data_IF_999303574946
#
_entry.id   IF_999303574946
#
_cell.length_a   1.000
_cell.length_b   1.000
_cell.length_c   1.000
_cell.angle_alpha   90.00
_cell.angle_beta   90.00
_cell.angle_gamma   90.00
#
_symmetry.space_group_name_H-M   'P 1'
#
loop_
_entity.id
_entity.type
_entity.pdbx_description
1 polymer ?
#
# COMPACT_ATOMS: atom_id res chain seq x y z
N UNK A 1 1.85 -3.07 14.16
CA UNK A 1 1.74 -4.35 13.21
C UNK A 1 1.07 -5.02 13.51
N UNK A 2 0.47 -5.23 15.09
CA UNK A 2 -0.89 -6.17 15.45
C UNK A 2 -1.95 -6.44 14.85
N UNK A 3 -2.41 -5.21 13.61
CA UNK A 3 -3.76 -5.07 12.85
C UNK A 3 -3.37 -6.30 11.99
N UNK A 4 -2.31 -6.49 11.41
CA UNK A 4 -1.80 -8.05 10.54
C UNK A 4 -2.40 -8.85 10.26
N UNK A 5 -2.21 -9.34 11.87
CA UNK A 5 -2.52 -10.55 12.65
C UNK A 5 -4.27 -10.60 12.43
N UNK A 6 -5.08 -9.57 12.18
CA UNK A 6 -6.28 -9.75 12.68
C UNK A 6 -7.10 -10.09 11.12
N UNK A 7 -5.99 -9.77 10.12
CA UNK A 7 -6.67 -10.37 8.87
C UNK A 7 -6.48 -11.84 8.40
N UNK A 8 -7.76 -12.17 7.53
CA UNK A 8 -7.92 -13.72 6.72
C UNK A 8 -6.28 -13.94 6.64
N UNK A 9 -5.95 -15.54 6.66
CA UNK A 9 -4.62 -15.78 6.35
C UNK A 9 -4.46 -15.74 5.03
N UNK A 10 -4.97 -16.42 4.06
CA UNK A 10 -5.32 -15.56 2.59
C UNK A 10 -4.54 -13.92 2.29
N UNK A 11 -5.58 -13.12 2.98
CA UNK A 11 -5.26 -11.90 2.56
C UNK A 11 -4.02 -11.17 3.23
N UNK A 12 -3.43 -12.28 4.51
CA UNK A 12 -1.93 -11.60 4.95
C UNK A 12 -1.19 -12.38 3.62
N UNK A 13 -1.23 -13.43 3.59
CA UNK A 13 -0.49 -14.40 2.20
C UNK A 13 -0.10 -13.22 0.77
N UNK A 14 -1.41 -12.53 0.42
CA UNK A 14 -1.10 -12.06 -0.63
C UNK A 14 -0.88 -10.53 -0.62
N UNK A 15 -1.00 -9.64 0.83
CA UNK A 15 0.26 -8.75 1.16
C UNK A 15 1.94 -9.35 1.51
N UNK A 16 2.00 -10.55 1.66
CA UNK A 16 3.49 -10.56 1.75
C UNK A 16 4.13 -10.96 0.40
N UNK A 17 3.24 -11.78 -0.28
CA UNK A 17 3.79 -12.09 -2.06
C UNK A 17 4.40 -10.77 -2.88
N UNK A 18 2.92 -9.41 -2.19
CA UNK A 18 3.07 -8.06 -3.19
C UNK A 18 3.90 -7.60 -2.88
N UNK A 19 4.13 -7.20 -1.26
CA UNK A 19 4.85 -6.16 -0.77
C UNK A 19 6.40 -6.65 -0.49
N UNK A 20 6.62 -7.75 0.13
CA UNK A 20 7.63 -8.19 0.52
C UNK A 20 8.38 -9.00 -0.60
N UNK A 21 7.88 -9.95 -1.22
CA UNK A 21 8.59 -10.66 -2.24
C UNK A 21 8.39 -9.76 -3.53
N UNK A 22 8.02 -8.80 -3.95
CA UNK A 22 7.52 -8.18 -5.09
C UNK A 22 7.00 -8.96 -6.28
N UNK A 23 6.29 -9.64 -5.80
CA UNK A 23 5.58 -10.60 -7.30
C UNK A 23 4.41 -10.09 -7.21
N UNK A 24 4.41 -9.89 -8.75
CA UNK A 24 3.17 -9.60 -9.57
C UNK A 24 1.67 -9.83 -9.26
N UNK A 25 0.93 -9.47 -9.04
CA UNK A 25 -0.78 -9.88 -9.35
C UNK A 25 -0.83 -10.75 -10.04
N UNK A 26 -0.76 -11.31 -10.98
CA UNK A 26 -1.09 -12.11 -12.29
C UNK A 26 -0.27 -13.62 -11.40
N UNK A 27 0.95 -13.35 -11.27
CA UNK A 27 1.22 -14.25 -10.61
C UNK A 27 0.98 -15.07 -9.33
N UNK A 28 0.93 -14.20 -8.60
CA UNK A 28 -0.10 -14.19 -7.35
C UNK A 28 -1.19 -15.12 -7.67
N UNK A 29 -1.91 -14.73 -8.61
CA UNK A 29 -3.15 -15.63 -8.90
C UNK A 29 -3.16 -16.89 -9.67
N UNK A 30 -1.95 -17.00 -9.89
CA UNK A 30 -1.42 -18.35 -11.00
C UNK A 30 -0.97 -19.24 -9.44
N UNK A 31 0.00 -18.88 -8.51
CA UNK A 31 0.83 -19.66 -7.23
C UNK A 31 -0.78 -19.70 -6.52
N UNK A 32 -1.89 -18.92 -6.07
CA UNK A 32 -3.01 -19.40 -5.50
C UNK A 32 -4.08 -20.08 -6.20
N UNK A 33 -4.09 -20.42 -7.28
CA UNK A 33 -5.05 -21.26 -8.14
C UNK A 33 -6.39 -20.31 -8.65
N UNK A 34 -6.17 -19.21 -8.60
CA UNK A 34 -7.19 -18.38 -8.28
C UNK A 34 -7.03 -16.90 -9.49
N UNK A 35 -8.15 -16.73 -10.24
CA UNK A 35 -7.71 -15.13 -11.06
C UNK A 35 -7.11 -14.17 -10.73
N UNK A 36 -6.86 -13.99 -11.66
CA UNK A 36 -6.19 -11.98 -11.15
C UNK A 36 -6.98 -11.15 -10.70
N UNK A 37 -7.92 -11.42 -10.94
CA UNK A 37 -9.16 -10.08 -10.30
C UNK A 37 -10.06 -10.46 -9.34
N UNK A 38 -9.29 -11.54 -8.53
CA UNK A 38 -9.13 -12.31 -6.81
C UNK A 38 -9.02 -11.81 -6.28
N UNK A 39 -7.42 -11.96 -6.49
CA UNK A 39 -6.18 -11.15 -5.74
C UNK A 39 -6.26 -10.03 -5.79
N UNK A 40 -7.05 -9.21 -7.05
CA UNK A 40 -6.68 -7.56 -6.79
C UNK A 40 -7.98 -7.11 -5.78
N UNK A 41 -9.18 -8.15 -5.96
CA UNK A 41 -10.28 -7.81 -4.87
C UNK A 41 -10.02 -7.93 -3.45
N UNK A 42 -8.98 -8.94 -3.47
CA UNK A 42 -8.59 -9.29 -1.82
C UNK A 42 -7.25 -8.31 -1.41
N UNK A 43 -6.90 -7.98 -2.32
CA UNK A 43 -5.98 -6.82 -1.97
C UNK A 43 -6.51 -5.55 -1.72
N UNK A 44 -7.72 -4.90 -2.14
CA UNK A 44 -8.58 -4.14 -2.28
C UNK A 44 -9.32 -4.05 -0.63
N UNK A 45 -9.70 -4.64 -0.68
CA UNK A 45 -10.64 -5.42 1.02
C UNK A 45 -9.73 -5.20 1.97
N UNK A 46 -8.54 -6.21 1.63
CA UNK A 46 -7.48 -5.85 2.88
C UNK A 46 -6.99 -4.48 3.16
N UNK A 47 -6.90 -4.05 1.72
CA UNK A 47 -6.24 -2.15 2.08
C UNK A 47 -7.12 -1.65 2.92
N UNK A 48 -8.80 -2.14 2.85
CA UNK A 48 -10.00 -1.42 3.30
C UNK A 48 -10.03 -1.12 4.64
N UNK A 49 -9.52 -2.46 5.45
CA UNK A 49 -10.05 -3.10 6.44
C UNK A 49 -8.67 -2.30 7.36
N UNK A 50 -7.18 -2.78 6.73
CA UNK A 50 -6.11 -2.13 7.30
C UNK A 50 -6.57 -0.84 7.53
N UNK A 51 -6.83 -0.38 6.68
CA UNK A 51 -7.25 1.49 7.02
C UNK A 51 -8.29 1.26 7.83
N UNK A 52 -9.28 0.98 8.29
CA UNK A 52 -10.45 1.26 8.97
C UNK A 52 -9.92 0.59 10.08
N UNK A 53 -9.82 0.01 10.21
CA UNK A 53 -8.97 -0.59 11.66
C UNK A 53 -7.80 -0.12 12.11
N UNK A 54 -6.76 0.42 11.75
CA UNK A 54 -5.82 1.33 11.90
C UNK A 54 -6.44 2.80 12.27
N UNK A 55 -7.15 3.20 11.37
CA UNK A 55 -7.97 4.65 11.88
C UNK A 55 -8.95 4.82 13.76
N UNK A 56 -9.05 3.16 13.57
CA UNK A 56 -10.36 2.92 14.81
C UNK A 56 -9.76 3.00 16.12
N UNK A 57 -7.98 2.18 15.50
CA UNK A 57 -6.76 1.99 16.81
C UNK A 57 -6.19 3.34 17.46
N UNK A 58 -6.03 4.06 16.00
CA UNK A 58 -5.31 5.69 16.17
C UNK A 58 -6.27 6.52 17.06
N UNK A 59 -7.39 6.23 16.66
CA UNK A 59 -8.68 7.32 17.70
C UNK A 59 -8.71 7.16 18.81
N UNK A 60 -8.63 5.51 19.42
CA UNK A 60 -9.05 4.97 19.92
C UNK A 60 -7.40 5.26 21.39
N UNK A 61 -6.37 5.27 20.67
CA UNK A 61 -5.35 4.81 21.35
C UNK A 61 -5.04 6.48 21.87
N UNK A 62 -5.51 7.94 20.94
CA UNK A 62 -4.95 8.95 20.73
C UNK A 62 -5.97 9.95 22.04
N UNK A 63 -7.03 9.31 21.87
CA UNK A 63 -8.16 9.72 22.59
C UNK A 63 -8.81 10.73 21.43
N UNK A 64 -9.13 11.18 20.45
CA UNK A 64 -8.99 11.61 19.26
C UNK A 64 -10.78 11.45 19.00
N UNK A 65 -11.70 12.26 18.37
CA UNK A 65 -12.80 12.49 17.69
C UNK A 65 -12.59 11.79 16.17
N UNK A 66 -13.78 11.27 15.60
CA UNK A 66 -13.42 11.09 14.43
C UNK A 66 -12.91 12.00 13.48
N UNK A 67 -13.40 13.16 13.60
CA UNK A 67 -12.73 14.81 12.86
C UNK A 67 -11.43 15.03 13.04
N UNK A 68 -10.64 14.74 14.38
CA UNK A 68 -9.81 14.81 14.43
C UNK A 68 -8.53 13.61 14.13
N UNK A 69 -8.71 12.31 13.85
CA UNK A 69 -8.21 11.08 13.28
C UNK A 69 -8.24 11.94 11.83
N UNK A 70 -9.38 12.17 11.00
CA UNK A 70 -9.33 12.11 9.59
C UNK A 70 -8.15 13.49 9.44
N UNK A 71 -8.47 14.57 10.49
CA UNK A 71 -7.14 15.62 10.23
C UNK A 71 -5.50 14.82 10.89
N UNK A 72 -5.86 14.27 11.22
CA UNK A 72 -4.14 13.43 11.48
C UNK A 72 -3.99 12.93 9.85
N UNK A 73 -4.84 11.69 9.32
CA UNK A 73 -4.60 11.09 8.12
C UNK A 73 -4.75 12.40 7.48
N UNK A 74 -5.11 13.25 7.19
CA UNK A 74 -4.99 14.34 5.86
C UNK A 74 -3.56 15.12 6.05
N UNK A 75 -2.83 15.35 6.90
CA UNK A 75 -1.27 15.74 7.48
C UNK A 75 -0.77 14.56 7.19
N UNK A 76 -0.57 13.37 7.69
CA UNK A 76 0.34 12.20 7.28
C UNK A 76 0.15 12.22 5.62
N UNK A 77 -0.65 11.89 4.92
CA UNK A 77 -1.06 12.22 3.79
C UNK A 77 -0.07 13.49 2.72
N UNK A 78 -0.37 14.52 3.04
CA UNK A 78 -0.02 15.91 2.73
C UNK A 78 1.77 15.59 3.30
N UNK A 79 2.15 15.08 4.53
CA UNK A 79 3.70 14.88 4.30
C UNK A 79 4.10 13.97 3.39
N UNK A 80 3.75 12.85 3.43
CA UNK A 80 4.11 12.17 2.07
C UNK A 80 4.10 11.81 0.44
N UNK A 81 2.77 12.86 0.62
CA UNK A 81 3.00 13.58 -1.02
C UNK A 81 4.20 14.74 -1.33
N UNK A 82 4.84 15.42 -0.02
CA UNK A 82 5.71 16.13 -0.21
C UNK A 82 7.28 15.38 -0.48
N UNK A 83 7.07 14.20 0.30
CA UNK A 83 8.25 13.54 0.94
C UNK A 83 8.67 12.62 -0.89
N UNK A 84 7.15 12.08 -1.44
CA UNK A 84 7.41 10.93 -2.82
C UNK A 84 7.69 12.58 -3.64
N UNK A 85 7.22 13.32 -3.72
CA UNK A 85 7.63 14.69 -4.42
C UNK A 85 8.86 14.76 -4.84
N UNK A 86 9.59 15.22 -3.50
CA UNK A 86 11.14 15.25 -3.31
C UNK A 86 11.62 14.33 -4.19
N UNK A 87 11.65 13.27 -3.28
CA UNK A 87 12.26 11.94 -4.09
C UNK A 87 12.05 11.46 -5.61
N UNK A 88 11.25 11.98 -6.00
CA UNK A 88 11.23 11.66 -7.55
C UNK A 88 11.80 13.26 -8.12
N UNK A 89 11.88 14.21 -7.68
CA UNK A 89 12.40 15.44 -7.90
C UNK A 89 13.93 15.21 -7.74
N UNK A 90 14.41 14.96 -6.50
CA UNK A 90 16.00 14.67 -6.32
C UNK A 90 16.24 13.43 -7.10
N UNK A 91 15.84 12.98 -8.10
CA UNK A 91 16.51 11.69 -8.71
C UNK A 91 17.05 12.43 -10.33
N UNK A 92 18.22 13.49 -10.24
CA UNK A 92 18.49 14.01 -11.92
C UNK A 92 19.66 12.81 -11.90
N UNK A 93 19.21 12.09 -12.70
CA UNK A 93 20.21 10.64 -13.95
C UNK A 93 19.41 9.33 -14.18
N UNK A 94 19.34 9.04 -15.71
CA UNK A 94 19.75 8.02 -16.09
C UNK A 94 18.15 8.10 -17.15
N UNK A 95 18.06 8.08 -18.53
CA UNK A 95 19.79 7.91 -19.48
C UNK A 95 18.80 8.71 -20.59
N UNK A 96 19.19 9.08 -21.52
CA UNK A 96 19.74 9.96 -22.70
C UNK A 96 20.79 9.28 -23.52
N UNK A 97 20.50 8.11 -24.38
CA UNK A 97 20.88 7.05 -25.72
C UNK A 97 20.33 5.94 -25.97
N UNK A 98 19.96 6.89 -27.25
CA UNK A 98 19.31 6.58 -28.33
C UNK A 98 19.18 7.71 -29.93
N UNK A 99 20.34 7.68 -29.92
CA UNK A 99 21.15 8.27 -31.33
C UNK A 99 22.55 7.97 -31.09
N UNK A 100 22.40 6.74 -32.35
CA UNK A 100 23.58 6.21 -32.87
C UNK A 100 23.19 5.72 -34.13
N UNK A 101 23.35 6.16 -35.07
CA UNK A 101 22.44 5.77 -36.35
C UNK A 101 23.51 4.90 -37.10
N UNK A 102 22.97 3.89 -37.81
CA UNK A 102 23.50 3.11 -39.13
C UNK A 102 22.45 2.28 -39.58
#
# INVERSE_FOLDING_TARGET
LEVLGELPASERLVLKLHYLDRIGMEEIGRLLGVHRLTVLRRLERTRQLLAETTKERLASQLRLSGTEVESLLRLIQSRLDVSLRSAFEASPEGNARTDDGR
#
